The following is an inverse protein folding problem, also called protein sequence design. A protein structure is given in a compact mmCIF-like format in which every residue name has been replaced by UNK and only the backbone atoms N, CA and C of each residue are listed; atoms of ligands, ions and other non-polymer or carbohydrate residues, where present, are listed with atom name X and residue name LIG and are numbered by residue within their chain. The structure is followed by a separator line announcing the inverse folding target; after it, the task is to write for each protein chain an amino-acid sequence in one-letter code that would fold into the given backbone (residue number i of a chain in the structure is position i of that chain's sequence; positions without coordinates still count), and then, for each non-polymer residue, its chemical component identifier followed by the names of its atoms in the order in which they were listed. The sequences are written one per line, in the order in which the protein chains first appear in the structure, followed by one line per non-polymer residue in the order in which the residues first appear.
data_IF_850232995086
#
_entry.id   IF_850232995086
#
_cell.length_a   1.000
_cell.length_b   1.000
_cell.length_c   1.000
_cell.angle_alpha   90.00
_cell.angle_beta   90.00
_cell.angle_gamma   90.00
#
_symmetry.space_group_name_H-M   'P 1'
#
loop_
_entity.id
_entity.type
_entity.pdbx_description
1 polymer ?
#
# COMPACT_ATOMS: atom_id res chain seq x y z
N UNK A 1 6.50 20.88 -1.28
CA UNK A 1 5.33 20.49 -0.34
C UNK A 1 6.20 20.41 0.73
N UNK A 2 6.75 18.84 0.87
CA UNK A 2 7.81 18.52 1.93
C UNK A 2 8.68 19.38 2.74
N UNK A 3 9.42 19.73 1.62
CA UNK A 3 10.90 20.91 2.41
C UNK A 3 9.63 21.68 3.01
N UNK A 4 8.80 22.73 2.33
CA UNK A 4 8.37 23.82 2.72
C UNK A 4 7.62 23.46 4.24
N UNK A 5 7.13 22.19 4.45
CA UNK A 5 6.54 21.89 5.88
C UNK A 5 7.49 21.29 6.49
N UNK A 6 8.76 21.47 6.64
CA UNK A 6 9.79 20.76 7.19
C UNK A 6 9.72 19.51 7.25
N UNK A 7 9.42 18.48 6.43
CA UNK A 7 8.64 17.06 6.45
C UNK A 7 9.60 16.46 5.60
N UNK A 8 10.97 17.10 4.77
CA UNK A 8 11.61 16.19 3.96
C UNK A 8 12.97 15.92 4.91
N UNK A 9 12.61 14.99 5.99
CA UNK A 9 13.63 14.19 6.85
C UNK A 9 14.12 12.95 6.52
N UNK A 10 15.20 12.44 7.14
CA UNK A 10 15.30 10.85 6.93
C UNK A 10 14.22 10.25 7.60
N UNK A 11 13.61 8.70 7.00
CA UNK A 11 12.65 8.07 7.32
C UNK A 11 11.27 8.86 7.18
N UNK A 12 11.08 9.40 6.14
CA UNK A 12 9.86 10.14 5.78
C UNK A 12 9.15 9.81 4.79
N UNK A 13 7.47 9.14 4.83
CA UNK A 13 7.34 8.07 3.79
C UNK A 13 6.11 9.02 3.19
N UNK A 14 6.22 9.28 2.04
CA UNK A 14 5.22 10.37 1.43
C UNK A 14 4.16 9.32 0.39
N UNK A 15 3.08 9.16 0.71
CA UNK A 15 1.94 8.22 0.17
C UNK A 15 1.06 8.97 -1.14
N UNK A 16 1.04 9.08 -1.94
CA UNK A 16 0.71 9.89 -2.94
C UNK A 16 -0.54 9.79 -3.26
N UNK A 17 -1.75 8.53 -2.35
CA UNK A 17 -2.92 8.35 -3.01
C UNK A 17 -2.87 7.01 -3.01
N UNK A 18 -4.09 6.35 -3.08
CA UNK A 18 -4.61 5.10 -3.46
C UNK A 18 -4.88 5.00 -5.50
N UNK A 19 -3.83 4.07 -6.10
CA UNK A 19 -4.19 3.31 -7.32
C UNK A 19 -5.78 2.66 -7.03
N UNK A 20 -6.46 3.07 -8.24
CA UNK A 20 -7.69 2.88 -8.50
C UNK A 20 -7.72 1.53 -8.57
N UNK A 21 -8.92 1.12 -7.73
CA UNK A 21 -9.10 -0.84 -7.74
C UNK A 21 -9.75 -1.30 -8.88
N UNK A 22 -9.06 -2.15 -9.50
CA UNK A 22 -10.07 -3.37 -10.21
C UNK A 22 -11.38 -3.67 -10.21
N UNK A 23 -12.12 -3.14 -10.53
CA UNK A 23 -13.34 -3.65 -10.63
C UNK A 23 -13.31 -4.95 -10.71
N UNK A 24 -14.79 -5.34 -9.53
CA UNK A 24 -15.14 -6.58 -9.27
C UNK A 24 -14.41 -7.33 -8.35
N UNK A 25 -13.21 -6.47 -7.67
CA UNK A 25 -12.01 -7.17 -6.38
C UNK A 25 -12.76 -7.00 -5.14
N UNK A 26 -12.70 -8.08 -4.63
CA UNK A 26 -13.25 -8.24 -2.91
C UNK A 26 -12.09 -7.44 -2.16
N UNK A 27 -12.40 -5.88 -1.58
CA UNK A 27 -11.48 -5.63 -1.11
C UNK A 27 -11.27 -6.09 0.27
N UNK A 28 -12.34 -7.19 0.72
CA UNK A 28 -12.61 -7.16 2.02
C UNK A 28 -11.48 -8.89 1.90
N UNK A 29 -11.57 -9.81 0.85
CA UNK A 29 -10.27 -10.86 0.84
C UNK A 29 -9.71 -11.33 1.38
N UNK A 30 -9.31 -12.77 1.87
CA UNK A 30 -8.56 -13.15 3.09
C UNK A 30 -7.13 -13.06 2.93
N UNK A 31 -7.06 -12.67 1.54
CA UNK A 31 -5.28 -11.82 1.03
C UNK A 31 -5.63 -11.51 0.59
N UNK A 32 -4.27 -10.59 -0.11
CA UNK A 32 -4.04 -9.25 -0.64
C UNK A 32 -2.38 -9.66 -1.66
N UNK A 33 -2.03 -9.05 -2.82
CA UNK A 33 -0.95 -9.02 -3.33
C UNK A 33 -1.24 -7.43 -4.06
N UNK A 34 -0.12 -6.95 -4.42
CA UNK A 34 0.24 -5.32 -5.22
C UNK A 34 1.30 -6.04 -5.87
N UNK A 35 1.62 -5.83 -7.27
CA UNK A 35 2.79 -5.53 -7.54
C UNK A 35 2.82 -4.26 -8.29
N UNK A 36 4.16 -3.92 -8.32
CA UNK A 36 4.25 -2.31 -9.07
C UNK A 36 6.06 -2.53 -10.16
N UNK A 37 5.62 -2.02 -11.18
CA UNK A 37 6.62 -2.34 -12.28
C UNK A 37 6.79 -1.02 -12.98
N UNK A 38 8.41 -1.17 -13.12
CA UNK A 38 8.92 -0.12 -13.50
C UNK A 38 9.35 -0.21 -14.98
N UNK A 39 8.70 0.18 -16.00
CA UNK A 39 7.95 -0.04 -17.43
C UNK A 39 9.48 0.63 -17.98
N UNK A 40 10.06 1.60 -17.55
CA UNK A 40 11.95 1.68 -18.34
C UNK A 40 12.60 1.31 -18.08
N UNK A 41 12.58 -0.12 -17.27
CA UNK A 41 13.74 -1.08 -16.06
C UNK A 41 13.01 -2.40 -16.89
N UNK A 42 11.79 -2.64 -16.59
CA UNK A 42 11.59 -3.90 -16.46
C UNK A 42 11.18 -4.48 -14.95
N UNK A 43 11.93 -3.97 -14.05
CA UNK A 43 11.63 -3.95 -12.74
C UNK A 43 10.76 -4.18 -11.91
N UNK A 44 10.53 -5.14 -10.83
CA UNK A 44 9.10 -5.81 -10.49
C UNK A 44 9.54 -5.48 -8.98
N UNK A 45 8.41 -5.10 -8.34
CA UNK A 45 8.65 -4.98 -6.41
C UNK A 45 6.94 -5.70 -6.10
N UNK A 46 7.10 -6.38 -5.25
CA UNK A 46 5.50 -7.35 -4.78
C UNK A 46 5.68 -6.97 -3.62
N UNK A 47 4.37 -6.74 -3.34
CA UNK A 47 3.92 -7.36 -1.45
C UNK A 47 2.49 -8.20 -1.59
N UNK A 48 2.35 -8.87 -0.61
CA UNK A 48 1.91 -9.36 -0.21
C UNK A 48 1.21 -10.01 1.27
N UNK A 49 0.32 -9.68 1.87
CA UNK A 49 -0.45 -10.04 2.92
C UNK A 49 -1.70 -11.16 3.08
N UNK A 50 -1.94 -11.69 4.39
CA UNK A 50 -3.07 -12.41 4.65
C UNK A 50 -3.86 -11.17 5.65
N UNK A 51 -5.27 -11.85 5.48
CA UNK A 51 -6.16 -10.33 6.50
C UNK A 51 -6.75 -11.21 7.36
N UNK A 52 -6.35 -11.38 8.70
CA UNK A 52 -7.08 -12.20 9.90
C UNK A 52 -8.09 -10.89 10.75
N UNK A 53 -8.92 -11.55 11.22
CA UNK A 53 -10.38 -10.83 11.57
C UNK A 53 -9.57 -10.22 12.95
N UNK A 54 -9.81 -8.84 13.62
CA UNK A 54 -9.19 -8.54 14.70
C UNK A 54 -10.07 -9.72 15.47
N UNK A 55 -9.58 -10.14 16.47
CA UNK A 55 -10.32 -10.80 18.18
C UNK A 55 -11.19 -9.53 18.49
N UNK A 56 -12.64 -9.91 18.81
CA UNK A 56 -13.19 -9.41 20.01
C UNK A 56 -12.79 -8.07 20.89
N UNK A 57 -13.28 -7.14 20.79
CA UNK A 57 -12.83 -6.47 22.05
C UNK A 57 -13.10 -7.33 23.20
N UNK A 58 -12.25 -6.88 24.62
CA UNK A 58 -12.09 -7.30 25.84
C UNK A 58 -12.90 -6.37 26.74
N UNK A 59 -13.90 -6.17 26.93
CA UNK A 59 -14.53 -5.59 27.99
C UNK A 59 -15.42 -6.00 29.24
#
# INVERSE_FOLDING_TARGET
MLERRGLRVPGTVLISGTVAMVPGVDQFASRWRVQLEDPATGETIDAAYRVELLPEAIG
#
